data_IF_554934044722
#
_entry.id   IF_554934044722
#
_cell.length_a   1.000
_cell.length_b   1.000
_cell.length_c   1.000
_cell.angle_alpha   90.00
_cell.angle_beta   90.00
_cell.angle_gamma   90.00
#
_symmetry.space_group_name_H-M   'P 1'
#
loop_
_entity.id
_entity.type
_entity.pdbx_description
1 polymer ?
#
# COMPACT_ATOMS: atom_id res chain seq x y z
N UNK A 1 29.37 -30.42 -27.05
CA UNK A 1 29.28 -29.15 -27.99
C UNK A 1 28.11 -29.57 -29.14
N UNK A 2 27.42 -29.05 -29.58
CA UNK A 2 26.64 -29.15 -31.00
C UNK A 2 24.78 -27.92 -30.53
N UNK A 3 25.53 -26.52 -30.91
CA UNK A 3 24.86 -25.39 -30.71
C UNK A 3 23.11 -25.69 -31.70
N UNK A 4 22.17 -24.46 -31.22
CA UNK A 4 21.01 -24.20 -31.71
C UNK A 4 19.91 -24.78 -32.73
N UNK A 5 19.10 -24.50 -31.97
CA UNK A 5 18.17 -23.49 -32.84
C UNK A 5 16.65 -23.14 -31.86
N UNK A 6 16.93 -21.72 -31.43
CA UNK A 6 15.68 -21.83 -30.86
C UNK A 6 14.67 -20.34 -31.94
N UNK A 7 13.19 -21.06 -32.10
CA UNK A 7 12.59 -20.12 -33.45
C UNK A 7 11.42 -19.21 -32.25
N UNK A 8 11.86 -18.15 -32.76
CA UNK A 8 10.64 -17.02 -31.64
C UNK A 8 10.42 -16.72 -33.34
N UNK A 9 8.58 -17.06 -32.86
CA UNK A 9 7.58 -16.38 -33.85
C UNK A 9 7.41 -15.17 -33.81
N UNK A 10 7.69 -13.75 -34.42
CA UNK A 10 7.17 -12.87 -34.73
C UNK A 10 6.05 -12.48 -34.69
N UNK A 11 5.40 -11.43 -33.62
CA UNK A 11 4.02 -10.79 -34.22
C UNK A 11 4.21 -9.21 -34.41
N UNK A 12 3.53 -8.61 -35.39
CA UNK A 12 4.66 -7.42 -36.03
C UNK A 12 3.63 -6.15 -35.35
N UNK A 13 4.28 -5.32 -35.04
CA UNK A 13 3.70 -4.09 -34.90
C UNK A 13 4.24 -3.00 -35.89
N UNK A 14 2.56 -3.10 -35.95
CA UNK A 14 2.24 -1.75 -37.23
C UNK A 14 1.40 -0.66 -37.42
N UNK A 15 1.58 0.47 -37.56
CA UNK A 15 1.12 1.87 -37.30
C UNK A 15 1.56 2.40 -36.59
N UNK A 16 3.11 3.05 -36.57
CA UNK A 16 3.16 4.43 -35.68
C UNK A 16 4.59 4.79 -36.57
N UNK A 17 3.85 5.75 -37.66
CA UNK A 17 5.46 6.71 -38.45
C UNK A 17 4.92 7.48 -39.37
N UNK A 18 4.62 8.22 -39.09
CA UNK A 18 3.95 9.67 -40.04
C UNK A 18 3.51 11.05 -39.32
N UNK A 19 4.14 11.94 -39.05
CA UNK A 19 4.58 12.65 -39.70
C UNK A 19 5.54 14.12 -39.49
N UNK A 20 6.88 13.75 -39.68
CA UNK A 20 8.15 14.62 -38.43
C UNK A 20 8.93 14.84 -40.00
N UNK A 21 8.39 15.65 -41.15
CA UNK A 21 9.54 16.34 -42.08
C UNK A 21 8.64 17.75 -42.52
N UNK A 22 9.33 19.12 -42.38
CA UNK A 22 9.30 19.94 -43.06
C UNK A 22 9.78 21.23 -42.23
N UNK A 23 11.16 21.21 -42.41
CA UNK A 23 11.74 22.61 -41.64
C UNK A 23 11.79 22.84 -43.03
N UNK A 24 11.72 24.30 -43.35
CA UNK A 24 12.56 25.71 -44.40
C UNK A 24 11.74 26.70 -44.78
N UNK A 25 12.39 27.53 -43.92
CA UNK A 25 12.32 29.09 -43.91
C UNK A 25 12.66 29.74 -45.27
N UNK A 26 12.15 30.95 -45.97
CA UNK A 26 11.84 32.40 -44.97
C UNK A 26 10.75 33.13 -45.73
N UNK A 27 10.24 34.39 -44.64
CA UNK A 27 9.97 35.55 -44.95
C UNK A 27 8.76 35.87 -46.67
N UNK A 28 8.26 37.03 -46.73
CA UNK A 28 8.11 38.42 -47.09
C UNK A 28 6.75 38.73 -46.78
N UNK A 29 6.12 39.90 -46.04
CA UNK A 29 5.14 40.73 -46.35
C UNK A 29 4.05 41.26 -45.36
N UNK A 30 3.73 42.34 -45.36
CA UNK A 30 2.86 43.19 -44.87
C UNK A 30 1.38 42.76 -44.57
N UNK A 31 0.42 43.52 -43.24
CA UNK A 31 -0.16 44.48 -42.97
C UNK A 31 -1.64 44.05 -43.04
N UNK A 32 -2.60 44.67 -42.66
CA UNK A 32 -3.87 44.89 -42.04
C UNK A 32 -4.62 43.53 -41.59
N UNK A 33 -5.46 43.74 -40.50
CA UNK A 33 -6.16 44.51 -40.08
C UNK A 33 -7.75 43.85 -39.70
N UNK A 34 -8.04 43.14 -38.54
CA UNK A 34 -9.69 43.08 -38.38
C UNK A 34 -9.59 41.85 -37.45
N UNK A 35 -10.46 42.40 -36.20
CA UNK A 35 -10.93 41.53 -35.31
C UNK A 35 -12.71 41.91 -35.48
N UNK A 36 -13.62 40.42 -35.18
CA UNK A 36 -13.66 39.15 -34.21
C UNK A 36 -14.76 38.77 -35.12
N UNK A 37 -14.89 37.41 -34.36
CA UNK A 37 -15.89 37.18 -33.85
C UNK A 37 -15.57 35.91 -32.82
N UNK A 38 -15.79 36.45 -31.40
CA UNK A 38 -16.57 35.33 -30.51
C UNK A 38 -17.24 34.33 -30.54
N UNK A 39 -16.70 32.80 -30.58
CA UNK A 39 -17.30 31.78 -29.60
C UNK A 39 -16.42 30.77 -28.75
N UNK A 40 -16.80 30.19 -27.39
CA UNK A 40 -16.63 28.92 -27.07
C UNK A 40 -15.94 27.99 -26.60
N UNK A 41 -14.44 28.31 -25.92
CA UNK A 41 -13.80 27.76 -25.33
C UNK A 41 -14.55 26.63 -24.97
N UNK A 42 -14.48 25.24 -25.02
CA UNK A 42 -14.81 24.08 -24.42
C UNK A 42 -14.60 22.76 -24.78
N UNK A 43 -14.25 22.49 -26.12
CA UNK A 43 -13.34 21.38 -26.23
C UNK A 43 -11.77 20.64 -26.10
N UNK A 44 -11.25 21.15 -25.70
CA UNK A 44 -9.61 20.99 -25.78
C UNK A 44 -9.38 21.00 -23.96
N UNK A 45 -10.01 20.56 -23.01
CA UNK A 45 -9.80 20.91 -21.74
C UNK A 45 -10.09 19.54 -20.75
N UNK A 46 -10.57 18.51 -21.89
CA UNK A 46 -10.61 17.16 -20.64
C UNK A 46 -10.04 16.25 -21.03
N UNK A 47 -8.75 16.25 -21.28
CA UNK A 47 -7.96 14.89 -21.57
C UNK A 47 -6.29 15.64 -20.52
N UNK A 48 -6.29 16.79 -19.96
CA UNK A 48 -4.92 16.77 -19.18
C UNK A 48 -5.27 16.82 -17.49
N UNK A 49 -6.16 17.00 -17.01
CA UNK A 49 -6.93 16.64 -16.21
C UNK A 49 -6.67 14.98 -15.31
N UNK A 50 -6.97 14.82 -15.77
CA UNK A 50 -6.69 12.60 -15.09
C UNK A 50 -5.13 12.14 -15.14
N UNK A 51 -4.16 13.21 -15.88
CA UNK A 51 -3.12 12.68 -15.53
C UNK A 51 -2.34 13.47 -14.70
N UNK A 52 -2.53 14.48 -14.16
CA UNK A 52 -1.93 15.48 -13.21
C UNK A 52 -2.56 15.05 -11.69
N UNK A 53 -3.60 13.70 -11.71
CA UNK A 53 -3.48 13.64 -10.26
C UNK A 53 -3.53 12.11 -9.82
N UNK A 54 -2.11 11.31 -10.22
CA UNK A 54 -1.84 10.45 -10.17
C UNK A 54 0.22 10.42 -9.86
N UNK A 55 0.50 11.69 -10.17
CA UNK A 55 2.11 11.95 -9.56
C UNK A 55 1.63 13.37 -9.41
N UNK A 56 1.78 13.60 -7.93
CA UNK A 56 2.23 14.48 -7.48
C UNK A 56 3.33 14.36 -6.29
N UNK A 57 4.47 14.81 -6.33
CA UNK A 57 5.41 14.73 -5.05
C UNK A 57 4.80 15.71 -4.02
N UNK A 58 4.10 15.47 -2.51
CA UNK A 58 4.10 16.32 -1.72
C UNK A 58 5.14 17.55 -1.64
N UNK A 59 5.36 18.30 -2.18
CA UNK A 59 5.69 19.92 -2.44
C UNK A 59 5.56 20.16 -0.99
N UNK A 60 6.49 20.50 0.27
CA UNK A 60 6.44 21.31 1.50
C UNK A 60 6.17 22.78 0.23
N UNK A 61 5.16 23.06 0.51
CA UNK A 61 4.56 24.44 -0.21
C UNK A 61 3.42 24.72 1.15
N UNK A 62 3.56 25.13 2.30
CA UNK A 62 2.60 25.58 3.25
C UNK A 62 2.92 25.92 4.38
N UNK A 63 4.84 26.24 4.69
CA UNK A 63 5.82 26.86 5.62
C UNK A 63 6.73 27.86 4.82
N UNK A 64 5.83 28.93 4.68
CA UNK A 64 6.54 30.10 4.30
C UNK A 64 6.11 31.24 5.04
N UNK A 65 6.70 31.59 6.13
CA UNK A 65 7.28 32.65 6.53
C UNK A 65 6.12 33.24 7.58
N UNK A 66 5.66 33.40 9.07
CA UNK A 66 5.70 34.43 10.27
C UNK A 66 6.84 34.10 10.88
N UNK A 67 8.28 33.65 10.66
CA UNK A 67 8.89 34.45 11.54
C UNK A 67 8.68 35.58 12.34
N UNK A 68 8.39 36.60 12.13
CA UNK A 68 7.93 37.95 12.31
C UNK A 68 7.24 37.76 13.72
N UNK A 69 6.43 36.81 13.29
CA UNK A 69 5.10 36.69 14.47
C UNK A 69 5.50 35.66 15.97
N UNK A 70 6.89 34.99 15.40
CA UNK A 70 7.71 34.24 16.45
C UNK A 70 8.58 35.15 16.74
N UNK A 71 9.17 36.13 16.72
CA UNK A 71 9.98 37.14 16.92
C UNK A 71 9.71 38.16 17.70
N UNK A 72 8.61 38.35 17.29
CA UNK A 72 7.16 39.53 17.93
C UNK A 72 6.62 39.27 19.62
N UNK A 73 6.31 37.69 19.37
CA UNK A 73 6.12 37.15 20.70
C UNK A 73 7.22 36.66 21.74
N UNK A 74 8.22 36.71 21.26
CA UNK A 74 9.65 36.44 22.12
C UNK A 74 9.75 37.71 22.42
N UNK A 75 9.94 38.55 21.89
CA UNK A 75 10.14 40.20 22.13
C UNK A 75 8.99 40.49 23.30
N UNK A 76 7.76 40.74 23.00
CA UNK A 76 6.72 40.59 24.12
C UNK A 76 7.22 40.07 25.19
N UNK A 77 7.59 38.87 25.40
CA UNK A 77 7.86 38.04 26.59
C UNK A 77 8.79 38.43 27.42
N UNK A 78 10.03 38.53 26.45
CA UNK A 78 10.92 39.37 27.38
C UNK A 78 10.90 40.56 27.90
N UNK A 79 10.03 41.85 27.10
CA UNK A 79 9.53 42.83 27.71
C UNK A 79 8.92 42.95 28.84
N UNK A 80 7.76 41.20 29.05
CA UNK A 80 7.20 41.04 30.16
C UNK A 80 8.24 40.68 31.75
N UNK A 81 9.62 40.04 31.60
CA UNK A 81 10.20 39.73 32.42
C UNK A 81 11.15 41.08 32.72
N UNK A 82 11.15 42.21 32.12
CA UNK A 82 11.55 42.92 32.71
C UNK A 82 13.47 43.20 32.24
N UNK A 83 13.65 42.69 30.88
CA UNK A 83 15.09 42.36 30.68
C UNK A 83 15.39 44.16 29.96
N UNK A 84 16.92 44.17 30.19
CA UNK A 84 17.51 45.59 29.69
C UNK A 84 17.30 46.06 28.65
N UNK A 85 17.02 47.00 28.15
CA UNK A 85 17.34 47.42 26.38
C UNK A 85 19.17 46.77 25.82
N UNK A 86 18.43 45.82 24.44
CA UNK A 86 19.72 45.65 23.83
C UNK A 86 19.92 44.47 23.38
N UNK A 87 19.65 43.32 23.90
CA UNK A 87 19.58 41.72 23.80
C UNK A 87 19.38 41.59 22.09
N UNK A 88 20.10 41.21 21.60
CA UNK A 88 19.78 40.56 20.16
C UNK A 88 19.74 38.63 20.57
N UNK A 89 19.55 37.83 19.85
CA UNK A 89 19.36 36.59 20.14
C UNK A 89 20.47 35.84 19.36
N UNK A 90 21.38 36.65 19.38
CA UNK A 90 22.96 35.58 18.54
C UNK A 90 24.19 35.49 19.85
N UNK A 91 23.92 36.02 20.59
CA UNK A 91 24.74 35.58 21.88
C UNK A 91 24.04 35.49 23.41
N UNK A 92 23.97 34.43 23.17
CA UNK A 92 23.57 33.29 24.09
C UNK A 92 23.55 31.64 24.07
N UNK A 93 25.19 31.91 24.04
CA UNK A 93 25.62 30.05 24.23
C UNK A 93 26.06 29.89 25.77
N UNK A 94 25.84 28.97 26.54
CA UNK A 94 26.64 28.21 27.35
C UNK A 94 26.23 28.71 28.83
N UNK A 95 26.08 27.51 29.71
CA UNK A 95 26.11 27.77 31.20
C UNK A 95 24.54 27.81 31.35
N UNK A 96 23.90 26.44 31.95
CA UNK A 96 24.03 26.22 33.10
C UNK A 96 22.75 25.12 33.56
N UNK A 97 23.17 23.90 33.62
CA UNK A 97 22.97 22.85 34.88
C UNK A 97 21.83 21.85 35.04
N UNK A 98 22.40 20.87 35.53
CA UNK A 98 21.10 20.09 35.88
C UNK A 98 20.44 20.23 37.65
N UNK A 99 18.72 20.60 37.18
CA UNK A 99 18.13 19.98 38.13
C UNK A 99 16.53 20.10 37.84
N UNK A 100 15.47 19.81 38.02
CA UNK A 100 13.98 19.84 38.07
C UNK A 100 13.84 19.95 36.97
N UNK A 101 12.37 19.37 36.09
CA UNK A 101 11.17 18.97 36.80
C UNK A 101 10.54 18.06 35.70
N UNK A 102 10.57 16.97 35.76
CA UNK A 102 8.96 16.04 35.93
C UNK A 102 8.22 16.33 35.05
N UNK A 103 7.62 15.89 34.36
CA UNK A 103 6.49 14.93 33.75
C UNK A 103 6.63 13.75 32.88
N UNK A 104 5.78 12.82 33.64
CA UNK A 104 5.70 11.24 33.23
C UNK A 104 5.37 11.04 32.00
N UNK A 105 6.05 10.97 30.54
CA UNK A 105 5.77 9.77 29.77
C UNK A 105 6.68 9.16 29.08
N UNK A 106 6.44 7.70 28.79
CA UNK A 106 7.53 6.70 28.41
C UNK A 106 7.77 6.99 27.32
N UNK A 107 8.86 7.82 27.04
CA UNK A 107 9.28 7.35 25.34
C UNK A 107 9.47 6.45 24.89
N UNK A 108 9.14 5.98 23.95
CA UNK A 108 9.28 4.55 22.52
C UNK A 108 10.55 4.26 22.92
N UNK A 109 11.09 2.46 23.44
CA UNK A 109 12.28 2.34 23.71
C UNK A 109 12.11 1.38 22.16
N UNK A 110 12.79 2.31 21.18
CA UNK A 110 13.77 1.68 20.17
C UNK A 110 14.29 3.05 19.36
N UNK A 111 14.70 4.19 20.21
CA UNK A 111 15.35 5.23 19.53
C UNK A 111 16.30 6.08 20.29
N UNK A 112 16.86 5.48 21.72
CA UNK A 112 17.68 6.39 22.06
C UNK A 112 18.89 5.30 21.99
N UNK A 113 19.23 4.89 20.96
CA UNK A 113 21.28 4.66 20.97
C UNK A 113 21.68 5.03 19.30
N UNK A 114 21.07 6.59 19.14
CA UNK A 114 22.17 7.44 18.45
C UNK A 114 22.01 8.18 19.16
N UNK A 115 23.23 8.01 20.06
CA UNK A 115 24.34 9.14 20.79
C UNK A 115 25.13 8.60 19.63
N UNK A 116 25.46 9.04 18.54
CA UNK A 116 26.44 8.95 17.95
C UNK A 116 27.34 9.86 18.90
N UNK A 117 28.37 8.89 19.15
CA UNK A 117 29.51 9.03 19.71
C UNK A 117 30.14 10.85 19.14
N UNK A 118 30.45 11.97 19.64
CA UNK A 118 31.34 12.55 19.16
C UNK A 118 32.81 12.66 19.51
N UNK A 119 33.31 11.15 18.50
CA UNK A 119 34.40 10.85 18.16
C UNK A 119 35.53 12.18 19.03
N UNK A 120 36.27 12.37 19.61
CA UNK A 120 37.11 13.83 19.74
C UNK A 120 38.26 13.21 19.64
N UNK A 121 38.55 12.52 18.11
CA UNK A 121 39.64 12.30 17.53
C UNK A 121 40.25 13.31 16.94
N UNK A 122 41.31 13.97 17.81
CA UNK A 122 42.42 14.69 16.97
C UNK A 122 43.53 14.01 16.46
N UNK A 123 43.21 14.10 15.28
CA UNK A 123 44.31 13.37 14.59
C UNK A 123 43.86 14.11 12.75
N UNK A 124 45.14 15.23 12.81
CA UNK A 124 45.80 15.87 11.68
C UNK A 124 46.20 14.93 10.36
N UNK A 125 45.00 14.03 9.74
CA UNK A 125 45.75 12.53 8.97
C UNK A 125 44.54 12.68 7.78
N UNK A 126 45.32 13.76 6.56
CA UNK A 126 44.09 13.52 5.66
C UNK A 126 42.39 13.29 4.91
N UNK A 127 42.05 13.96 4.36
CA UNK A 127 40.38 14.26 4.37
C UNK A 127 40.61 12.73 3.76
N UNK A 128 40.47 12.23 2.92
CA UNK A 128 41.03 10.33 2.02
C UNK A 128 40.89 9.37 3.32
N UNK A 129 41.51 9.29 4.13
CA UNK A 129 41.58 8.14 5.34
C UNK A 129 40.30 8.34 5.98
N UNK A 130 39.81 9.67 6.55
CA UNK A 130 38.22 9.23 7.07
C UNK A 130 37.45 9.42 6.08
N UNK A 131 37.36 9.82 4.99
CA UNK A 131 36.25 9.06 4.15
C UNK A 131 35.89 7.84 4.11
N UNK A 132 37.38 6.98 3.97
CA UNK A 132 37.10 5.82 3.31
C UNK A 132 36.81 4.75 4.65
N UNK A 133 37.48 5.32 6.07
CA UNK A 133 36.79 4.93 7.49
C UNK A 133 35.26 5.32 7.32
N UNK A 134 34.57 6.01 7.54
CA UNK A 134 33.43 6.47 6.91
C UNK A 134 32.24 5.45 6.33
N UNK A 135 32.99 5.50 4.49
CA UNK A 135 32.76 4.80 3.85
C UNK A 135 32.57 2.92 4.45
N UNK A 136 33.75 2.72 4.69
CA UNK A 136 33.65 1.59 5.18
C UNK A 136 32.69 0.98 6.63
N UNK A 137 32.42 1.94 7.90
CA UNK A 137 31.42 2.06 9.03
C UNK A 137 30.14 2.27 8.20
N UNK A 138 29.42 3.09 7.07
CA UNK A 138 28.35 3.02 6.25
C UNK A 138 27.99 1.23 6.04
N UNK A 139 29.06 0.83 5.29
CA UNK A 139 28.85 -0.04 4.81
C UNK A 139 28.88 -1.47 5.50
N UNK A 140 29.61 -1.36 6.79
CA UNK A 140 29.40 -2.26 8.10
C UNK A 140 28.04 -2.14 8.51
N UNK A 141 26.99 -0.62 8.94
CA UNK A 141 26.43 -0.73 8.96
C UNK A 141 25.04 -1.00 8.16
N UNK A 142 25.19 -0.43 7.07
CA UNK A 142 24.31 -1.50 6.05
C UNK A 142 24.05 -2.94 6.01
N UNK A 143 25.51 -3.29 6.04
CA UNK A 143 25.43 -4.97 6.10
C UNK A 143 24.96 -5.82 7.24
N UNK A 144 24.91 -5.09 8.59
CA UNK A 144 24.24 -5.44 9.59
C UNK A 144 22.82 -5.51 9.96
N UNK A 145 22.26 -4.16 8.93
CA UNK A 145 20.97 -3.92 9.06
C UNK A 145 19.94 -4.71 8.23
N UNK A 146 20.77 -5.07 6.73
CA UNK A 146 20.54 -6.35 5.67
C UNK A 146 20.78 -7.40 6.60
N UNK A 147 20.94 -7.82 7.43
CA UNK A 147 21.28 -9.29 7.68
C UNK A 147 20.21 -9.55 9.04
N UNK A 148 20.06 -8.48 9.75
CA UNK A 148 18.75 -8.60 10.39
C UNK A 148 17.45 -8.45 9.93
N UNK A 149 17.17 -7.58 8.64
CA UNK A 149 16.00 -7.67 7.82
C UNK A 149 15.82 -8.88 7.12
N UNK A 150 17.18 -9.11 6.83
CA UNK A 150 17.08 -10.53 5.84
C UNK A 150 16.65 -12.23 6.51
N UNK A 151 17.29 -11.92 7.89
CA UNK A 151 17.05 -13.26 8.74
C UNK A 151 14.85 -13.34 8.75
N UNK A 152 14.51 -11.71 8.99
CA UNK A 152 13.14 -12.28 8.88
C UNK A 152 12.21 -12.22 7.83
N UNK A 153 12.64 -11.70 6.83
CA UNK A 153 12.39 -11.45 5.44
C UNK A 153 12.52 -13.06 4.71
N UNK A 154 13.69 -13.29 5.22
CA UNK A 154 13.67 -15.19 4.69
C UNK A 154 12.76 -16.18 5.30
N UNK A 155 12.89 -15.49 6.60
CA UNK A 155 11.41 -16.83 7.35
C UNK A 155 9.96 -16.41 6.00
N UNK A 156 9.86 -15.53 6.11
CA UNK A 156 8.25 -14.63 5.70
C UNK A 156 8.40 -15.62 4.22
N UNK A 157 9.50 -15.56 3.46
CA UNK A 157 9.53 -16.35 2.30
C UNK A 157 9.45 -17.74 2.11
N UNK A 158 9.73 -18.29 2.53
CA UNK A 158 9.78 -19.70 3.29
C UNK A 158 7.92 -20.21 3.72
N UNK A 159 7.54 -19.23 4.52
CA UNK A 159 6.32 -19.74 4.73
C UNK A 159 5.10 -18.76 3.39
N UNK A 160 5.49 -17.76 2.40
CA UNK A 160 5.22 -17.29 1.39
C UNK A 160 4.85 -18.46 0.31
N UNK A 161 6.00 -19.33 0.39
CA UNK A 161 6.05 -20.17 -0.87
C UNK A 161 5.24 -21.58 -0.49
N UNK A 162 4.02 -21.32 0.55
CA UNK A 162 3.67 -22.54 0.88
C UNK A 162 2.21 -22.36 0.06
N UNK A 163 2.07 -20.72 -0.27
CA UNK A 163 1.05 -20.70 -1.43
C UNK A 163 0.88 -21.63 -2.43
N UNK A 164 1.84 -21.97 -2.61
CA UNK A 164 2.18 -23.17 -3.96
C UNK A 164 1.49 -24.25 -3.94
N UNK A 165 1.47 -24.83 -2.75
CA UNK A 165 1.14 -26.44 -2.56
C UNK A 165 -0.45 -26.21 -2.61
N UNK A 166 -0.72 -24.79 -2.09
CA UNK A 166 -2.38 -24.64 -2.44
C UNK A 166 -2.81 -24.47 -3.41
N UNK A 167 -2.34 -23.68 -4.26
CA UNK A 167 -2.62 -24.10 -5.80
C UNK A 167 -2.28 -24.96 -6.82
N UNK A 168 -1.52 -26.01 -6.29
CA UNK A 168 -1.43 -27.58 -6.73
C UNK A 168 -2.19 -28.31 -6.46
N UNK A 169 -3.02 -27.93 -5.10
CA UNK A 169 -4.46 -28.58 -4.80
C UNK A 169 -5.29 -28.39 -5.62
N UNK A 170 -5.49 -26.91 -6.30
CA UNK A 170 -6.54 -26.83 -6.88
C UNK A 170 -6.51 -26.57 -8.52
N UNK A 171 -5.31 -27.25 -8.95
CA UNK A 171 -4.74 -27.45 -10.36
C UNK A 171 -5.81 -27.61 -11.48
N UNK A 172 -6.79 -28.46 -11.06
CA UNK A 172 -7.91 -28.47 -11.71
C UNK A 172 -8.86 -27.84 -11.79
N UNK A 173 -9.20 -27.18 -11.07
CA UNK A 173 -10.48 -25.95 -10.86
C UNK A 173 -9.47 -24.47 -11.70
N UNK A 174 -8.56 -24.29 -11.54
CA UNK A 174 -7.88 -22.99 -12.21
C UNK A 174 -7.16 -23.50 -13.57
N UNK A 175 -7.43 -24.88 -14.32
CA UNK A 175 -7.04 -24.95 -15.54
C UNK A 175 -8.64 -24.61 -16.65
N UNK A 176 -9.84 -25.41 -15.67
CA UNK A 176 -11.13 -24.80 -16.22
C UNK A 176 -11.09 -23.64 -16.16
N UNK A 177 -10.76 -22.76 -14.87
CA UNK A 177 -11.38 -21.41 -14.46
C UNK A 177 -9.94 -20.40 -14.47
N UNK A 178 -9.74 -20.00 -15.86
CA UNK A 178 -7.79 -19.16 -15.72
C UNK A 178 -8.80 -18.05 -15.42
N UNK A 179 -9.56 -17.31 -15.66
CA UNK A 179 -9.82 -15.95 -14.72
C UNK A 179 -9.65 -16.36 -13.40
N UNK A 180 -10.16 -17.12 -12.81
CA UNK A 180 -9.62 -17.10 -11.65
C UNK A 180 -8.48 -16.61 -10.97
N UNK A 181 -7.27 -17.56 -11.69
CA UNK A 181 -5.66 -17.09 -11.50
C UNK A 181 -5.43 -15.37 -12.66
N UNK A 182 -6.45 -15.63 -12.92
CA UNK A 182 -5.73 -13.89 -13.67
C UNK A 182 -6.27 -12.59 -12.18
N UNK A 183 -7.01 -12.91 -11.27
CA UNK A 183 -7.48 -12.38 -10.69
C UNK A 183 -6.92 -12.45 -9.11
N UNK A 184 -5.95 -13.95 -8.93
CA UNK A 184 -5.46 -14.05 -7.75
C UNK A 184 -4.64 -13.15 -7.45
N UNK A 185 -3.83 -12.25 -8.18
CA UNK A 185 -3.31 -11.39 -7.24
C UNK A 185 -3.76 -9.96 -7.00
N UNK A 186 -4.66 -9.75 -7.59
CA UNK A 186 -5.79 -8.61 -7.49
C UNK A 186 -6.32 -8.97 -5.92
N UNK A 187 -6.79 -9.99 -5.87
CA UNK A 187 -7.17 -10.68 -4.51
C UNK A 187 -6.62 -10.84 -3.35
N UNK A 188 -5.38 -11.21 -3.62
CA UNK A 188 -4.17 -10.88 -2.22
C UNK A 188 -3.93 -9.89 -2.04
N UNK A 189 -3.56 -9.12 -3.24
CA UNK A 189 -2.95 -7.81 -3.10
C UNK A 189 -4.24 -6.92 -1.87
N UNK A 190 -5.62 -6.78 -2.72
CA UNK A 190 -6.63 -6.24 -1.74
C UNK A 190 -6.90 -6.69 -0.52
N UNK A 191 -6.50 -8.13 -0.31
CA UNK A 191 -6.74 -8.52 1.05
C UNK A 191 -5.09 -8.10 1.73
N UNK A 192 -3.98 -7.78 1.30
CA UNK A 192 -2.73 -7.28 2.32
C UNK A 192 -3.22 -6.05 2.79
N UNK A 193 -3.59 -5.02 1.44
CA UNK A 193 -3.63 -3.75 1.92
C UNK A 193 -5.13 -3.26 2.88
N UNK A 194 -5.69 -4.02 2.58
CA UNK A 194 -6.75 -4.33 3.89
C UNK A 194 -6.24 -4.78 5.32
N UNK A 195 -6.09 -5.70 5.52
CA UNK A 195 -5.65 -6.29 6.84
C UNK A 195 -3.80 -5.34 7.32
N UNK A 196 -3.02 -4.39 6.31
CA UNK A 196 -2.20 -3.93 6.68
C UNK A 196 -3.23 -2.29 7.33
N UNK A 197 -4.43 -2.11 6.95
CA UNK A 197 -4.87 -0.72 7.03
C UNK A 197 -5.60 -0.88 8.61
N UNK A 198 -6.66 -2.37 8.46
CA UNK A 198 -6.41 -2.20 10.43
C UNK A 198 -5.32 -2.44 11.30
N UNK A 199 -4.12 -3.16 11.07
CA UNK A 199 -2.61 -3.41 11.66
C UNK A 199 -2.21 -1.91 12.29
N UNK A 200 -2.48 -1.01 11.33
CA UNK A 200 -1.93 0.23 11.25
C UNK A 200 -2.52 0.96 12.49
N UNK A 201 -4.11 0.74 12.11
CA UNK A 201 -4.74 1.66 13.15
C UNK A 201 -4.98 0.78 14.47
N UNK A 202 -4.63 -0.45 14.92
CA UNK A 202 -4.47 -1.18 16.17
C UNK A 202 -3.12 -1.22 16.89
N UNK A 203 -1.71 -1.20 15.87
CA UNK A 203 -0.96 -0.47 16.22
C UNK A 203 -0.64 0.57 16.99
N UNK A 204 -0.82 1.43 16.32
CA UNK A 204 -1.19 3.00 16.83
C UNK A 204 -1.93 3.19 18.13
N UNK A 205 -2.50 2.54 17.49
CA UNK A 205 -4.06 2.30 18.97
C UNK A 205 -3.28 1.53 20.20
N UNK A 206 -2.61 0.79 20.11
CA UNK A 206 -1.61 -0.14 21.19
C UNK A 206 -0.39 1.36 21.71
N UNK A 207 0.03 1.49 20.52
CA UNK A 207 1.29 2.38 20.98
C UNK A 207 1.21 3.74 21.73
N UNK A 208 0.20 4.34 21.20
CA UNK A 208 -0.74 5.66 21.99
C UNK A 208 -0.95 5.37 23.44
N UNK A 209 -1.45 4.13 23.92
CA UNK A 209 -1.99 3.55 24.88
C UNK A 209 -3.26 3.76 25.22
N UNK A 210 -4.25 4.13 23.53
CA UNK A 210 -5.96 4.12 23.46
C UNK A 210 -6.28 2.72 23.44
N UNK A 211 -5.69 1.68 23.36
CA UNK A 211 -6.17 0.53 23.03
C UNK A 211 -4.94 -0.41 24.11
N UNK A 212 -5.48 -1.57 24.85
CA UNK A 212 -4.58 -2.43 25.97
C UNK A 212 -4.73 -3.79 25.45
N UNK A 213 -3.98 -4.30 25.59
CA UNK A 213 -3.69 -6.20 25.42
C UNK A 213 -5.40 -6.75 26.05
N UNK A 214 -6.05 -5.99 26.75
CA UNK A 214 -7.04 -6.76 28.03
C UNK A 214 -7.66 -7.63 26.49
N UNK A 215 -8.70 -8.99 27.22
CA UNK A 215 -9.48 -9.17 26.31
C UNK A 215 -10.81 -8.37 26.09
N UNK A 216 -11.51 -7.75 27.08
CA UNK A 216 -12.52 -7.06 26.62
C UNK A 216 -12.33 -6.00 25.33
N UNK A 217 -11.44 -5.46 25.46
CA UNK A 217 -10.66 -4.17 24.76
C UNK A 217 -10.61 -4.66 23.22
N UNK A 218 -9.75 -6.12 22.93
CA UNK A 218 -9.56 -6.66 22.28
C UNK A 218 -11.15 -7.28 21.86
N UNK A 219 -11.53 -7.80 22.25
CA UNK A 219 -12.87 -8.38 21.60
C UNK A 219 -13.82 -7.06 21.24
N UNK A 220 -13.59 -5.95 21.53
CA UNK A 220 -14.14 -4.64 21.35
C UNK A 220 -13.52 -4.19 19.87
N UNK A 221 -12.41 -4.28 19.92
CA UNK A 221 -11.74 -3.61 18.68
C UNK A 221 -12.17 -4.68 17.66
N UNK A 222 -11.96 -5.65 17.68
CA UNK A 222 -12.37 -7.16 16.91
C UNK A 222 -13.75 -6.77 16.62
N UNK A 223 -14.79 -6.50 17.15
CA UNK A 223 -15.57 -6.56 16.58
C UNK A 223 -16.35 -5.61 15.87
N UNK A 224 -15.22 -4.50 16.14
CA UNK A 224 -15.58 -2.85 15.36
C UNK A 224 -15.31 -3.46 13.84
N UNK A 225 -13.54 -3.68 14.01
CA UNK A 225 -13.28 -4.26 12.51
C UNK A 225 -13.70 -4.91 11.79
N UNK A 226 -14.29 -6.20 12.13
CA UNK A 226 -15.23 -6.81 11.73
C UNK A 226 -16.17 -6.05 10.52
N UNK A 227 -16.76 -5.03 12.00
CA UNK A 227 -17.80 -4.64 10.88
C UNK A 227 -17.50 -3.76 10.11
N UNK A 228 -16.39 -3.22 9.95
CA UNK A 228 -15.94 -2.11 9.06
C UNK A 228 -15.18 -3.24 7.81
N UNK A 229 -14.52 -4.50 8.01
CA UNK A 229 -14.56 -5.40 6.81
C UNK A 229 -15.56 -5.68 6.17
N UNK A 230 -16.76 -5.65 7.20
CA UNK A 230 -17.93 -6.27 5.79
C UNK A 230 -18.41 -5.34 5.61
N UNK A 231 -18.49 -4.24 5.84
CA UNK A 231 -18.75 -2.99 4.79
C UNK A 231 -17.90 -2.84 3.63
N UNK A 232 -16.57 -2.82 3.87
CA UNK A 232 -15.78 -2.75 2.87
C UNK A 232 -15.68 -4.22 2.09
N UNK A 233 -16.41 -5.17 2.26
CA UNK A 233 -16.31 -6.66 1.70
C UNK A 233 -17.30 -6.07 0.38
N UNK A 234 -18.34 -5.80 1.27
CA UNK A 234 -19.62 -5.38 0.24
C UNK A 234 -19.22 -4.59 -0.73
N UNK A 235 -18.53 -3.20 -0.18
CA UNK A 235 -18.15 -2.39 -1.28
C UNK A 235 -17.10 -2.98 -2.56
N UNK A 236 -16.05 -3.77 -2.15
CA UNK A 236 -15.13 -4.12 -2.64
C UNK A 236 -15.85 -5.55 -3.26
N UNK A 237 -16.32 -6.09 -3.18
CA UNK A 237 -17.28 -7.44 -3.70
C UNK A 237 -17.82 -6.72 -5.11
N UNK A 238 -18.67 -5.35 -5.15
CA UNK A 238 -19.28 -4.69 -6.00
C UNK A 238 -18.30 -4.16 -6.89
N UNK A 239 -17.41 -3.45 -6.83
CA UNK A 239 -16.10 -2.94 -7.32
C UNK A 239 -15.64 -4.64 -8.60
N UNK A 240 -15.24 -5.54 -7.28
CA UNK A 240 -14.80 -6.41 -7.96
C UNK A 240 -15.78 -7.01 -9.01
N UNK A 241 -16.92 -7.15 -8.84
CA UNK A 241 -17.98 -7.39 -9.99
C UNK A 241 -18.04 -7.12 -10.76
N UNK A 242 -17.99 -5.75 -10.89
CA UNK A 242 -17.76 -4.70 -12.01
C UNK A 242 -16.91 -4.77 -12.95
N UNK A 243 -15.58 -4.64 -12.10
CA UNK A 243 -14.09 -5.29 -12.80
C UNK A 243 -14.11 -6.28 -13.73
N UNK A 244 -15.15 -7.69 -13.31
CA UNK A 244 -14.86 -8.82 -13.96
C UNK A 244 -15.68 -8.69 -14.91
N UNK A 245 -16.76 -8.34 -15.24
CA UNK A 245 -17.42 -7.59 -15.60
C UNK A 245 -17.01 -7.00 -16.86
N UNK A 246 -16.47 -6.04 -16.50
CA UNK A 246 -15.64 -5.21 -17.57
C UNK A 246 -14.66 -5.76 -18.10
N UNK A 247 -14.09 -6.80 -17.87
CA UNK A 247 -13.53 -8.12 -18.53
C UNK A 247 -13.52 -8.96 -19.54
N UNK A 248 -14.80 -8.82 -19.61
CA UNK A 248 -15.89 -9.69 -20.53
C UNK A 248 -15.70 -11.06 -19.47
N UNK A 249 -15.95 -11.36 -18.51
CA UNK A 249 -15.38 -12.58 -17.29
C UNK A 249 -17.36 -12.96 -17.85
N UNK A 250 -17.39 -14.11 -17.85
CA UNK A 250 -18.79 -14.59 -17.45
C UNK A 250 -19.59 -14.26 -15.98
N UNK A 251 -20.90 -13.85 -15.90
CA UNK A 251 -21.37 -13.66 -14.78
C UNK A 251 -21.05 -14.43 -13.73
N UNK A 252 -20.66 -15.63 -14.03
CA UNK A 252 -20.91 -17.14 -13.28
C UNK A 252 -19.36 -16.38 -12.17
N UNK A 253 -18.45 -15.92 -12.87
CA UNK A 253 -17.09 -15.78 -12.56
C UNK A 253 -16.94 -14.22 -12.24
N UNK A 254 -17.32 -13.36 -12.04
CA UNK A 254 -17.87 -12.30 -11.81
C UNK A 254 -18.53 -12.50 -10.24
N UNK A 255 -19.64 -12.91 -10.04
CA UNK A 255 -20.18 -13.60 -8.67
C UNK A 255 -18.98 -14.65 -7.87
N UNK A 256 -18.52 -15.26 -8.57
CA UNK A 256 -17.18 -16.02 -7.61
C UNK A 256 -16.44 -15.10 -7.40
N UNK A 257 -15.46 -14.36 -7.93
CA UNK A 257 -14.21 -13.23 -7.57
C UNK A 257 -14.80 -12.66 -6.68
N UNK A 258 -16.54 -11.61 -6.74
CA UNK A 258 -16.68 -10.90 -5.92
C UNK A 258 -17.11 -11.32 -4.51
N UNK A 259 -17.63 -12.46 -4.51
CA UNK A 259 -17.60 -13.42 -2.72
C UNK A 259 -16.31 -13.74 -2.48
N UNK A 260 -15.54 -14.20 -3.25
CA UNK A 260 -13.77 -14.35 -2.92
C UNK A 260 -13.94 -13.15 -2.34
N UNK A 261 -14.06 -11.83 -2.84
CA UNK A 261 -12.82 -10.69 -2.78
C UNK A 261 -13.63 -10.22 -1.24
N UNK A 262 -14.87 -10.44 -1.22
CA UNK A 262 -15.95 -10.19 -0.15
C UNK A 262 -15.08 -10.90 1.06
N UNK A 263 -15.09 -12.03 1.51
CA UNK A 263 -14.25 -13.06 2.32
C UNK A 263 -12.86 -12.95 2.50
N UNK A 264 -12.39 -12.80 1.68
CA UNK A 264 -10.73 -11.98 1.97
C UNK A 264 -10.77 -10.83 2.54
N UNK A 265 -11.83 -9.76 2.51
CA UNK A 265 -11.50 -8.15 3.11
C UNK A 265 -11.74 -8.65 4.14
N UNK A 266 -12.79 -9.48 4.77
CA UNK A 266 -13.36 -9.48 6.40
C UNK A 266 -12.37 -10.38 7.27
N UNK A 267 -11.51 -11.55 6.61
CA UNK A 267 -10.65 -12.58 7.03
C UNK A 267 -9.72 -11.55 7.07
N UNK A 268 -8.84 -10.74 6.33
CA UNK A 268 -7.70 -9.72 6.31
C UNK A 268 -8.21 -8.53 7.38
N UNK A 269 -9.46 -8.20 7.62
CA UNK A 269 -9.96 -7.25 8.55
C UNK A 269 -9.69 -7.98 9.85
N UNK A 270 -9.87 -9.12 9.68
CA UNK A 270 -9.82 -10.01 11.41
C UNK A 270 -7.83 -10.35 11.14
N UNK A 271 -7.45 -11.19 10.52
CA UNK A 271 -5.91 -10.65 10.58
C UNK A 271 -5.32 -10.03 11.02
N UNK A 272 -5.41 -8.27 10.47
CA UNK A 272 -5.07 -6.93 10.89
C UNK A 272 -5.51 -6.78 12.32
N UNK A 273 -6.27 -6.98 13.04
CA UNK A 273 -6.55 -6.64 14.38
C UNK A 273 -5.97 -8.14 15.47
N UNK A 274 -6.12 -9.24 15.19
CA UNK A 274 -5.85 -10.25 15.42
C UNK A 274 -3.79 -10.27 15.76
N UNK A 275 -3.00 -9.83 14.72
CA UNK A 275 -1.83 -10.48 15.14
C UNK A 275 -1.24 -9.65 15.60
N UNK A 276 -1.55 -7.97 15.72
CA UNK A 276 -0.73 -6.71 16.23
C UNK A 276 -1.04 -6.95 17.38
N UNK A 277 -2.24 -7.71 18.12
CA UNK A 277 -2.46 -7.88 19.17
C UNK A 277 -2.04 -9.21 19.97
N UNK A 278 -1.94 -10.39 19.58
CA UNK A 278 -0.85 -11.39 19.62
C UNK A 278 0.14 -11.28 19.32
N UNK A 279 0.88 -10.27 18.64
CA UNK A 279 2.30 -10.09 18.93
C UNK A 279 2.79 -9.03 20.35
N UNK A 280 1.83 -8.18 20.83
CA UNK A 280 1.57 -7.17 21.62
C UNK A 280 1.57 -8.33 23.05
N UNK A 281 0.73 -9.21 22.68
CA UNK A 281 0.55 -10.24 24.23
C UNK A 281 2.14 -11.38 24.02
N UNK A 282 2.70 -11.23 23.43
CA UNK A 282 4.10 -12.44 23.16
C UNK A 282 5.20 -11.29 23.60
N UNK A 283 5.28 -10.34 23.86
CA UNK A 283 6.15 -9.46 23.99
C UNK A 283 7.30 -8.68 22.70
N UNK A 284 6.53 -9.04 21.79
CA UNK A 284 7.14 -9.44 20.19
C UNK A 284 6.55 -7.39 19.70
N UNK A 285 7.50 -6.73 19.20
CA UNK A 285 7.28 -5.44 18.46
C UNK A 285 5.77 -5.53 17.49
N UNK A 286 4.65 -4.76 17.76
CA UNK A 286 3.66 -5.04 16.95
C UNK A 286 3.74 -4.10 15.66
N UNK A 287 5.05 -3.54 15.37
CA UNK A 287 5.35 -3.10 13.81
C UNK A 287 5.75 -3.91 13.29
N UNK A 288 6.54 -5.00 13.26
CA UNK A 288 6.41 -6.40 12.41
C UNK A 288 5.02 -7.04 11.82
N UNK A 289 4.21 -6.78 12.57
CA UNK A 289 2.90 -7.20 12.12
C UNK A 289 2.66 -7.01 10.80
N UNK A 290 2.69 -6.04 10.11
CA UNK A 290 2.46 -5.48 8.86
C UNK A 290 3.14 -6.69 7.48
N UNK A 291 4.52 -6.63 7.87
CA UNK A 291 4.69 -7.36 6.75
C UNK A 291 4.55 -9.49 6.53
N UNK A 292 3.83 -9.55 8.28
CA UNK A 292 3.54 -10.93 8.90
C UNK A 292 2.12 -10.39 7.82
N UNK A 293 1.48 -9.80 7.80
CA UNK A 293 0.00 -9.93 7.64
C UNK A 293 -0.47 -10.32 5.89
N UNK A 294 0.77 -9.36 4.78
CA UNK A 294 0.76 -9.72 3.70
C UNK A 294 0.92 -11.32 3.67
N UNK A 295 2.10 -11.95 4.13
CA UNK A 295 2.53 -13.08 3.64
C UNK A 295 1.15 -14.15 4.30
N UNK A 296 0.40 -13.96 5.53
CA UNK A 296 -0.82 -14.89 5.84
C UNK A 296 -1.66 -14.07 4.78
N UNK A 297 -1.40 -13.07 4.52
CA UNK A 297 -2.90 -13.20 3.33
C UNK A 297 -2.69 -13.35 1.80
N UNK A 298 -1.23 -13.70 1.59
CA UNK A 298 -1.14 -14.41 0.14
C UNK A 298 -1.53 -15.87 0.86
N UNK A 299 -1.06 -16.77 1.20
CA UNK A 299 -1.40 -18.24 1.85
C UNK A 299 -2.96 -17.97 1.45
N UNK A 300 -3.62 -17.27 2.53
CA UNK A 300 -5.01 -17.50 3.34
C UNK A 300 -5.94 -16.74 1.81
N UNK A 301 -5.48 -15.50 1.22
CA UNK A 301 -6.40 -15.07 -0.14
C UNK A 301 -6.81 -16.02 -0.99
N UNK A 302 -4.82 -17.18 -1.28
CA UNK A 302 -5.35 -17.72 -2.45
C UNK A 302 -6.15 -18.99 -1.91
N UNK A 303 -6.29 -19.23 -1.00
CA UNK A 303 -7.38 -20.58 -0.10
C UNK A 303 -8.25 -20.38 -0.09
N UNK A 304 -8.67 -18.64 -0.20
CA UNK A 304 -10.60 -18.56 0.05
C UNK A 304 -10.71 -18.32 -1.01
N UNK A 305 -10.06 -17.78 -2.17
CA UNK A 305 -10.11 -17.46 -3.39
C UNK A 305 -10.26 -18.95 -4.09
N UNK A 306 -9.62 -20.18 -4.19
CA UNK A 306 -9.87 -21.57 -4.45
C UNK A 306 -11.41 -22.06 -3.76
N UNK A 307 -11.26 -21.94 -2.84
CA UNK A 307 -11.92 -22.39 -1.78
C UNK A 307 -13.23 -21.83 -2.06
N UNK A 308 -14.22 -20.63 -2.24
CA UNK A 308 -14.96 -19.76 -2.44
C UNK A 308 -15.58 -19.92 -4.03
N UNK A 309 -14.07 -20.09 -4.87
CA UNK A 309 -14.64 -20.04 -6.29
C UNK A 309 -14.76 -21.41 -6.41
N UNK A 310 -14.85 -22.56 -6.00
CA UNK A 310 -14.87 -23.73 -6.01
C UNK A 310 -16.70 -24.48 -5.40
N UNK A 311 -16.71 -23.70 -4.46
CA UNK A 311 -18.13 -23.95 -4.10
C UNK A 311 -19.10 -23.05 -4.66
N UNK A 312 -18.88 -21.69 -5.40
CA UNK A 312 -19.91 -20.93 -6.16
C UNK A 312 -20.20 -21.67 -7.71
N UNK A 313 -19.12 -22.14 -8.70
CA UNK A 313 -19.08 -22.91 -9.18
C UNK A 313 -19.84 -24.55 -8.92
N UNK A 314 -19.68 -24.72 -8.30
CA UNK A 314 -19.98 -25.91 -7.96
C UNK A 314 -21.68 -25.97 -7.25
N UNK A 315 -22.14 -24.86 -6.88
CA UNK A 315 -24.05 -24.47 -6.74
C UNK A 315 -24.19 -24.23 -7.92
N UNK A 316 -23.46 -23.19 -9.10
CA UNK A 316 -24.15 -22.98 -10.32
C UNK A 316 -24.77 -24.17 -11.22
N UNK A 317 -23.47 -25.40 -11.25
CA UNK A 317 -23.83 -26.55 -11.71
C UNK A 317 -24.99 -27.37 -11.03
N UNK A 318 -25.15 -27.19 -10.02
CA UNK A 318 -26.44 -28.25 -9.36
C UNK A 318 -27.64 -27.71 -9.67
N UNK A 319 -27.72 -26.02 -10.11
CA UNK A 319 -28.89 -25.31 -10.07
C UNK A 319 -28.92 -26.07 -11.74
N UNK A 320 -28.15 -26.06 -12.95
CA UNK A 320 -28.34 -26.46 -13.81
C UNK A 320 -29.03 -27.69 -14.30
N UNK A 321 -28.47 -28.72 -13.48
CA UNK A 321 -29.00 -29.94 -13.22
C UNK A 321 -30.21 -29.97 -12.94
N UNK A 322 -31.19 -29.26 -12.24
CA UNK A 322 -32.16 -29.28 -11.57
C UNK A 322 -33.17 -28.74 -12.53
N UNK A 323 -32.83 -27.66 -13.27
CA UNK A 323 -33.73 -26.74 -14.29
C UNK A 323 -33.73 -27.98 -14.94
N UNK A 324 -32.69 -28.61 -16.08
CA UNK A 324 -33.22 -29.63 -16.97
C UNK A 324 -33.64 -30.40 -16.74
N UNK A 325 -33.41 -31.01 -15.24
CA UNK A 325 -34.29 -32.72 -15.03
C UNK A 325 -36.16 -32.22 -14.50
N UNK A 326 -36.47 -30.67 -14.64
CA UNK A 326 -37.68 -30.52 -14.23
C UNK A 326 -38.39 -29.56 -16.03
N UNK A 327 -37.39 -29.47 -16.49
CA UNK A 327 -37.98 -29.09 -18.22
C UNK A 327 -38.07 -30.49 -18.42
N UNK A 328 -37.22 -31.54 -18.89
CA UNK A 328 -37.47 -32.90 -18.87
C UNK A 328 -38.60 -33.46 -18.76
N UNK A 329 -38.68 -33.79 -17.77
CA UNK A 329 -39.99 -33.77 -16.51
C UNK A 329 -41.66 -32.95 -16.80
N UNK A 330 -41.60 -31.68 -17.06
CA UNK A 330 -42.06 -31.47 -17.83
C UNK A 330 -43.11 -31.31 -19.37
N UNK A 331 -41.69 -31.51 -20.24
CA UNK A 331 -41.91 -32.25 -21.52
C UNK A 331 -42.37 -33.21 -21.33
N UNK A 332 -42.02 -34.13 -20.53
CA UNK A 332 -42.75 -35.59 -20.68
C UNK A 332 -43.77 -35.80 -20.85
N UNK A 333 -44.85 -34.94 -19.17
CA UNK A 333 -45.73 -34.62 -19.07
C UNK A 333 -46.84 -34.28 -20.08
N UNK A 334 -46.15 -33.39 -20.95
CA UNK A 334 -47.16 -32.30 -21.73
C UNK A 334 -46.96 -33.53 -23.10
N UNK A 335 -46.28 -34.22 -23.19
CA UNK A 335 -46.38 -35.00 -24.30
C UNK A 335 -47.58 -35.82 -23.71
N UNK A 336 -47.82 -36.37 -23.02
CA UNK A 336 -48.88 -37.58 -23.05
C UNK A 336 -50.25 -37.02 -22.73
N UNK A 337 -51.00 -35.71 -23.34
CA UNK A 337 -52.45 -35.09 -23.21
C UNK A 337 -52.58 -34.82 -24.46
#
# INVERSE_FOLDING_TARGET
MSLLSVRTTSYSRTSQVSLLSVMSSPRSGSNHGSQPPSLSSSAFASSSAFHRYLIQPLSPKGWTSSSAGASERASQRLRRMGAPPGATPDKLQVTTDKTLCDTGAPVPVNAIDDYCPIDDDDDDGGSRKKDNKRDAKAATDALSEAYARGRWLLGLLVLQSTSSVVLDKYQELLKDHIVVTLFLTMLVGAGGNCGNQSAIQVIRGLATGSLNTTWPCFLRTFRQQIAVGSLLGVALGVGGYARVSLSGGSTTDAAAISAALAVIVVSSAAAGTVLPFAFARAGVDPANSGTSIQVLMDVAGVTITCGICRAVFAYVAQTHHLAESITSAATAMGAGA
#
